data_IF_106859329243
#
_entry.id   IF_106859329243
#
_cell.length_a   1.000
_cell.length_b   1.000
_cell.length_c   1.000
_cell.angle_alpha   90.00
_cell.angle_beta   90.00
_cell.angle_gamma   90.00
#
_symmetry.space_group_name_H-M   'P 1'
#
loop_
_entity.id
_entity.type
_entity.pdbx_description
1 polymer ?
#
# COMPACT_ATOMS: atom_id res chain seq x y z
N UNK A 1 -6.81 3.88 -12.79
CA UNK A 1 -5.58 3.43 -11.24
C UNK A 1 -4.78 4.51 -10.63
N UNK A 2 -5.53 4.64 -9.03
CA UNK A 2 -4.72 5.39 -8.10
C UNK A 2 -3.50 5.21 -7.96
N UNK A 3 -2.65 6.44 -7.78
CA UNK A 3 -1.05 6.85 -7.90
C UNK A 3 -0.60 7.12 -6.78
N UNK A 4 -1.35 7.07 -5.78
CA UNK A 4 -1.05 7.46 -4.38
C UNK A 4 -2.05 7.79 -3.65
N UNK A 5 -1.98 8.57 -2.67
CA UNK A 5 -3.23 8.87 -1.56
C UNK A 5 -4.50 9.58 -2.00
N UNK A 6 -5.49 9.55 -1.23
CA UNK A 6 -6.61 10.03 -1.62
C UNK A 6 -7.69 10.36 -0.80
N UNK A 7 -9.13 9.92 -0.73
CA UNK A 7 -10.49 9.64 0.10
C UNK A 7 -11.04 9.32 -0.58
N UNK A 8 -12.21 8.49 -0.39
CA UNK A 8 -13.80 8.42 -0.66
C UNK A 8 -14.59 8.77 0.74
N UNK A 9 -16.01 9.25 0.59
CA UNK A 9 -16.87 9.76 1.46
C UNK A 9 -17.90 9.26 1.33
N UNK A 10 -19.12 9.34 1.93
CA UNK A 10 -20.71 9.75 2.00
C UNK A 10 -20.71 11.13 1.02
N UNK A 11 -22.32 10.96 0.32
CA UNK A 11 -22.27 12.60 0.06
C UNK A 11 -22.75 13.10 1.17
N UNK A 12 -22.20 14.39 1.33
CA UNK A 12 -22.44 15.97 2.33
C UNK A 12 -21.49 15.64 3.53
N UNK A 13 -20.74 14.85 3.63
CA UNK A 13 -19.88 14.62 4.73
C UNK A 13 -19.38 15.56 5.57
N UNK A 14 -19.27 16.02 6.68
CA UNK A 14 -19.67 15.34 8.06
C UNK A 14 -21.62 15.50 7.94
N UNK A 15 -21.80 16.19 6.82
CA UNK A 15 -23.58 16.59 7.36
C UNK A 15 -24.18 15.09 6.85
N UNK A 16 -25.54 15.34 6.99
CA UNK A 16 -26.36 13.50 7.08
C UNK A 16 -26.47 13.64 5.56
N UNK A 17 -25.98 12.20 4.94
CA UNK A 17 -26.28 11.56 3.90
C UNK A 17 -27.70 11.11 3.00
N UNK A 18 -27.43 11.42 1.85
CA UNK A 18 -28.82 11.24 1.76
C UNK A 18 -29.66 9.91 1.53
N UNK A 19 -31.03 9.49 1.60
CA UNK A 19 -31.40 8.12 1.63
C UNK A 19 -31.15 7.42 -0.05
N UNK A 20 -31.61 6.37 -0.09
CA UNK A 20 -31.74 5.51 -1.52
C UNK A 20 -30.71 5.46 -2.19
N UNK A 21 -29.16 5.31 -2.04
CA UNK A 21 -27.57 5.01 -1.96
C UNK A 21 -27.73 3.78 -2.12
N UNK A 22 -27.05 3.87 -3.65
CA UNK A 22 -25.91 2.44 -4.14
C UNK A 22 -25.08 3.22 -4.41
N UNK A 23 -23.26 3.39 -3.76
CA UNK A 23 -22.34 3.96 -4.53
C UNK A 23 -21.16 2.64 -4.44
N UNK A 24 -20.53 2.91 -5.67
CA UNK A 24 -19.42 1.59 -5.73
C UNK A 24 -18.40 2.49 -5.92
N UNK A 25 -16.83 2.30 -4.94
CA UNK A 25 -15.91 3.05 -5.84
C UNK A 25 -14.58 1.92 -5.37
N UNK A 26 -14.10 1.59 -6.92
CA UNK A 26 -12.53 0.56 -7.36
C UNK A 26 -11.43 1.60 -7.22
N UNK A 27 -10.86 1.17 -6.17
CA UNK A 27 -9.19 1.50 -6.50
C UNK A 27 -8.79 0.80 -6.40
N UNK A 28 -7.79 0.47 -8.03
CA UNK A 28 -6.72 -0.03 -8.44
C UNK A 28 -5.60 0.49 -8.15
N UNK A 29 -4.56 0.18 -7.51
CA UNK A 29 -3.20 0.68 -7.53
C UNK A 29 -2.31 -0.40 -8.33
N UNK A 30 -1.11 0.30 -8.92
CA UNK A 30 -0.51 -0.34 -9.86
C UNK A 30 0.14 -2.29 -8.99
N UNK A 31 0.44 -2.72 -10.10
CA UNK A 31 0.68 -4.51 -9.74
C UNK A 31 1.80 -4.02 -8.37
N UNK A 32 1.61 -5.40 -7.61
CA UNK A 32 2.27 -5.55 -6.72
C UNK A 32 2.33 -4.67 -4.88
N UNK A 33 1.79 -3.53 -5.63
CA UNK A 33 1.37 -2.55 -4.38
C UNK A 33 0.31 -3.13 -3.91
N UNK A 34 0.14 -2.51 -2.60
CA UNK A 34 -0.69 -2.69 -1.50
C UNK A 34 -1.80 -1.12 -0.93
N UNK A 35 -2.80 -0.90 -0.80
CA UNK A 35 -3.74 0.10 -0.69
C UNK A 35 -4.12 -0.08 1.23
N UNK A 36 -3.41 0.95 1.59
CA UNK A 36 -3.85 0.62 3.07
C UNK A 36 -5.34 1.55 3.50
N UNK A 37 -6.46 2.03 3.84
CA UNK A 37 -7.60 2.03 4.30
C UNK A 37 -7.31 2.76 5.81
N UNK A 38 -7.58 4.23 5.76
CA UNK A 38 -7.99 4.43 7.53
C UNK A 38 -9.51 5.42 7.32
N UNK A 39 -10.29 4.99 8.15
CA UNK A 39 -11.38 5.51 8.76
C UNK A 39 -11.59 6.37 9.25
N UNK A 40 -12.23 7.81 9.28
CA UNK A 40 -12.13 8.70 10.09
C UNK A 40 -12.94 8.78 11.12
N UNK A 41 -12.65 9.13 11.85
CA UNK A 41 -13.46 9.11 13.48
C UNK A 41 -14.97 9.72 13.92
N UNK A 42 -14.71 10.53 12.45
CA UNK A 42 -16.38 11.13 12.48
C UNK A 42 -17.28 10.06 11.65
N UNK A 43 -16.99 8.62 12.01
CA UNK A 43 -17.53 7.68 11.28
C UNK A 43 -19.44 7.79 11.91
N UNK A 44 -20.46 7.39 11.19
CA UNK A 44 -21.81 7.37 11.52
C UNK A 44 -22.38 7.24 10.80
N UNK A 45 -23.59 5.84 10.85
CA UNK A 45 -24.38 5.12 10.34
C UNK A 45 -25.40 4.97 10.98
N UNK A 46 -26.18 4.12 9.80
CA UNK A 46 -27.67 4.04 11.06
C UNK A 46 -27.51 2.39 11.65
N UNK A 47 -27.81 2.48 12.92
CA UNK A 47 -27.66 1.60 13.89
C UNK A 47 -27.52 -0.21 13.42
N UNK A 48 -27.31 -1.31 13.75
CA UNK A 48 -27.49 -2.29 13.40
C UNK A 48 -28.74 -3.01 14.15
N UNK A 49 -29.44 -3.56 13.13
CA UNK A 49 -30.77 -4.49 14.02
C UNK A 49 -29.92 -5.96 13.96
N UNK A 50 -29.94 -6.01 15.40
CA UNK A 50 -30.11 -7.66 15.88
C UNK A 50 -28.41 -8.04 15.29
N UNK A 51 -27.73 -6.62 15.74
CA UNK A 51 -25.94 -6.99 14.77
C UNK A 51 -25.32 -7.05 13.98
N UNK A 52 -26.25 -7.21 12.63
CA UNK A 52 -26.36 -6.74 11.59
C UNK A 52 -26.57 -5.48 10.63
N UNK A 53 -25.39 -5.09 10.16
CA UNK A 53 -26.04 -4.04 8.90
C UNK A 53 -26.37 -4.32 7.94
N UNK A 54 -28.05 -4.41 8.34
CA UNK A 54 -28.88 -4.28 7.25
C UNK A 54 -29.47 -3.35 6.21
N UNK A 55 -29.95 -1.95 7.36
CA UNK A 55 -30.33 -0.97 6.43
C UNK A 55 -28.89 -0.36 5.68
N UNK A 56 -28.12 0.85 6.45
CA UNK A 56 -27.07 1.49 5.96
C UNK A 56 -25.68 0.95 6.47
N UNK A 57 -24.99 0.39 5.21
CA UNK A 57 -23.55 0.55 5.86
C UNK A 57 -22.71 0.75 4.59
N UNK A 58 -21.06 0.91 5.31
CA UNK A 58 -20.19 0.87 4.30
C UNK A 58 -20.00 -0.92 4.09
N UNK A 59 -19.11 -1.68 3.38
CA UNK A 59 -18.87 -2.80 2.68
C UNK A 59 -17.43 -2.32 2.04
N UNK A 60 -15.96 -3.53 2.42
CA UNK A 60 -14.86 -3.30 1.68
C UNK A 60 -14.89 -4.60 1.56
N UNK A 61 -14.20 -4.80 -0.12
CA UNK A 61 -13.92 -5.99 -0.46
C UNK A 61 -12.05 -5.82 -1.33
N UNK A 62 -11.79 -6.86 -0.63
CA UNK A 62 -10.34 -7.08 -1.26
C UNK A 62 -10.59 -8.21 -2.88
N UNK A 63 -10.56 -7.57 -3.86
CA UNK A 63 -10.99 -8.48 -5.14
C UNK A 63 -9.41 -9.02 -5.71
N UNK A 64 -9.29 -10.17 -5.95
CA UNK A 64 -8.67 -10.64 -6.93
C UNK A 64 -9.31 -12.20 -8.54
N UNK A 65 -7.98 -12.02 -9.09
CA UNK A 65 -8.88 -12.62 -10.27
C UNK A 65 -9.53 -13.64 -9.74
N UNK A 66 -9.36 -14.69 -8.68
CA UNK A 66 -10.34 -15.76 -8.42
C UNK A 66 -10.97 -15.86 -6.86
N UNK A 67 -10.97 -14.77 -6.37
CA UNK A 67 -11.29 -14.55 -5.19
C UNK A 67 -11.64 -13.57 -4.88
N UNK A 68 -12.94 -12.82 -3.76
CA UNK A 68 -13.15 -12.08 -3.03
C UNK A 68 -13.37 -12.10 -1.70
N UNK A 69 -12.55 -10.96 -0.92
CA UNK A 69 -12.48 -11.11 0.44
C UNK A 69 -13.24 -10.09 0.94
N UNK A 70 -14.34 -10.28 1.58
CA UNK A 70 -14.65 -9.51 2.56
C UNK A 70 -14.31 -9.01 3.15
N UNK A 71 -13.39 -7.92 3.75
CA UNK A 71 -13.16 -7.26 4.94
C UNK A 71 -14.58 -7.25 6.29
N UNK A 72 -14.90 -6.67 5.77
CA UNK A 72 -16.69 -6.27 6.71
C UNK A 72 -17.38 -5.49 5.79
N UNK A 73 -18.60 -5.27 6.63
CA UNK A 73 -19.40 -4.31 6.70
C UNK A 73 -19.82 -4.10 7.75
N UNK A 74 -20.12 -2.13 7.65
CA UNK A 74 -19.85 -1.52 8.88
C UNK A 74 -20.88 -0.46 8.94
N UNK A 75 -21.62 0.01 10.06
CA UNK A 75 -22.71 0.68 10.59
C UNK A 75 -22.94 1.21 11.93
N UNK A 76 -23.47 1.86 12.67
CA UNK A 76 -23.38 2.68 14.08
C UNK A 76 -22.30 3.94 13.82
N UNK A 77 -22.26 3.83 15.33
CA UNK A 77 -21.06 4.72 15.65
C UNK A 77 -19.47 4.32 15.42
N UNK A 78 -19.37 3.47 15.24
CA UNK A 78 -17.80 3.04 15.73
C UNK A 78 -17.24 3.01 14.36
N UNK A 79 -16.30 3.63 14.31
CA UNK A 79 -15.41 3.82 12.93
C UNK A 79 -14.58 2.45 12.70
N UNK A 80 -14.15 1.74 11.73
CA UNK A 80 -13.89 0.08 11.59
C UNK A 80 -12.46 1.14 11.57
N UNK A 81 -11.66 -0.72 12.38
CA UNK A 81 -9.85 -0.47 12.36
C UNK A 81 -9.59 -0.26 10.41
N UNK A 82 -8.33 0.22 10.78
CA UNK A 82 -7.49 0.39 9.70
C UNK A 82 -7.62 -0.97 9.20
N UNK A 83 -7.22 -1.14 7.16
CA UNK A 83 -7.62 -2.30 6.76
C UNK A 83 -6.03 -1.78 5.31
N UNK A 84 -5.14 -3.10 5.69
CA UNK A 84 -4.43 -3.15 4.50
C UNK A 84 -4.93 -4.31 3.08
N UNK A 85 -5.34 -4.05 2.47
CA UNK A 85 -5.18 -4.96 1.21
C UNK A 85 -4.03 -5.94 1.50
N UNK A 86 -4.85 -7.10 0.25
CA UNK A 86 -4.24 -8.52 0.45
C UNK A 86 -3.82 -8.28 -1.29
N UNK A 87 -4.28 -7.41 -1.91
CA UNK A 87 -4.81 -7.18 -3.49
C UNK A 87 -4.10 -6.21 -3.59
N UNK A 88 -4.17 -5.42 -5.48
CA UNK A 88 -4.04 -4.04 -5.52
C UNK A 88 -5.78 -3.52 -5.83
N UNK A 89 -6.52 -4.56 -5.64
CA UNK A 89 -7.86 -4.22 -6.11
C UNK A 89 -8.50 -3.90 -5.01
N UNK A 90 -9.10 -2.80 -4.32
CA UNK A 90 -10.19 -2.71 -3.46
C UNK A 90 -11.99 -2.17 -4.07
N UNK A 91 -12.63 -2.73 -3.69
CA UNK A 91 -14.35 -2.64 -3.90
C UNK A 91 -14.80 -1.89 -2.36
N UNK A 92 -14.89 -0.54 -2.52
CA UNK A 92 -15.71 0.08 -1.61
C UNK A 92 -17.44 -0.01 -1.79
N UNK A 93 -18.35 -0.27 -1.04
CA UNK A 93 -19.58 -0.02 -1.64
C UNK A 93 -20.45 0.64 -0.12
N UNK A 94 -21.34 1.74 -0.73
CA UNK A 94 -22.21 2.32 0.34
C UNK A 94 -23.48 2.19 0.36
N UNK A 95 -24.34 1.20 1.17
CA UNK A 95 -25.65 1.23 1.02
C UNK A 95 -26.46 2.35 1.89
N UNK A 96 -27.20 2.83 1.44
CA UNK A 96 -28.24 3.56 2.72
C UNK A 96 -29.60 3.01 1.98
N UNK A 97 -30.38 2.97 2.93
CA UNK A 97 -32.26 2.52 2.43
C UNK A 97 -32.92 3.85 2.30
N UNK A 98 -34.43 3.67 2.35
CA UNK A 98 -35.48 4.65 1.56
C UNK A 98 -35.81 5.46 3.27
N UNK A 99 -35.31 4.98 4.52
CA UNK A 99 -35.66 5.71 5.64
C UNK A 99 -34.63 6.88 5.83
N UNK A 100 -34.68 8.26 6.14
CA UNK A 100 -33.77 9.40 6.53
C UNK A 100 -33.60 8.93 7.93
N UNK A 101 -31.76 9.17 8.38
CA UNK A 101 -30.89 9.22 9.30
C UNK A 101 -30.02 10.26 9.31
N UNK A 102 -30.16 11.60 10.47
CA UNK A 102 -29.24 12.26 10.82
C UNK A 102 -28.00 12.11 11.24
N UNK A 103 -26.92 11.34 10.50
CA UNK A 103 -26.14 10.44 10.65
C UNK A 103 -25.04 11.36 9.74
N UNK A 104 -23.71 11.50 10.22
CA UNK A 104 -22.69 12.18 9.32
C UNK A 104 -22.04 11.39 8.41
N UNK A 105 -22.52 10.17 8.04
CA UNK A 105 -21.76 8.86 7.27
C UNK A 105 -20.34 8.91 7.62
N UNK A 106 -19.52 8.86 6.61
CA UNK A 106 -18.14 7.97 6.30
C UNK A 106 -17.18 9.00 5.86
N UNK A 107 -15.62 8.78 5.99
CA UNK A 107 -14.97 9.07 4.99
C UNK A 107 -13.36 8.22 5.80
N UNK A 108 -13.15 7.66 4.19
CA UNK A 108 -11.97 6.73 4.29
C UNK A 108 -10.53 7.37 3.41
N UNK A 109 -9.97 7.91 4.12
CA UNK A 109 -8.32 8.25 3.76
C UNK A 109 -7.92 6.55 3.53
N UNK A 110 -7.29 6.68 1.44
CA UNK A 110 -6.58 5.43 1.30
C UNK A 110 -5.19 6.02 0.87
N UNK A 111 -4.31 5.19 0.56
CA UNK A 111 -2.68 5.50 1.01
C UNK A 111 -2.55 4.05 0.10
N UNK A 112 -1.34 4.45 -0.86
CA UNK A 112 -0.51 3.08 -1.53
C UNK A 112 0.78 3.13 -0.12
N UNK A 113 0.71 1.86 0.26
CA UNK A 113 1.93 0.88 0.89
C UNK A 113 2.82 0.82 0.00
N UNK A 114 4.36 1.22 -0.34
CA UNK A 114 5.34 1.18 -0.86
C UNK A 114 5.64 -0.06 -0.84
N UNK A 115 5.48 -1.23 -1.30
CA UNK A 115 6.23 -2.29 -1.11
C UNK A 115 7.37 -2.06 -2.27
N UNK A 116 8.11 -0.90 -1.95
CA UNK A 116 9.52 -1.02 -2.57
C UNK A 116 10.22 -2.19 -1.41
N UNK A 117 10.78 -3.53 -2.47
CA UNK A 117 11.66 -4.11 -1.89
C UNK A 117 13.37 -3.22 -1.73
N UNK A 118 13.25 -2.24 -2.10
CA UNK A 118 14.61 -1.04 -1.34
C UNK A 118 14.22 -0.55 -0.29
N UNK A 119 13.01 -0.67 0.50
CA UNK A 119 13.31 -0.04 1.96
C UNK A 119 13.82 -1.25 2.72
N UNK A 120 14.03 -2.63 2.30
CA UNK A 120 14.66 -4.25 3.02
C UNK A 120 15.89 -4.44 2.51
N UNK A 121 16.38 -4.07 1.39
CA UNK A 121 17.27 -4.50 0.72
C UNK A 121 18.60 -3.37 1.44
N UNK A 122 19.43 -4.54 2.13
CA UNK A 122 21.31 -3.96 2.28
C UNK A 122 21.38 -3.63 0.66
N UNK A 123 22.64 -2.44 1.14
CA UNK A 123 23.30 -1.93 0.13
C UNK A 123 24.03 -2.52 -1.20
N UNK A 124 23.90 -3.60 -1.46
CA UNK A 124 24.56 -4.55 -2.31
C UNK A 124 23.10 -5.39 -3.06
N UNK A 125 22.06 -5.43 -2.11
CA UNK A 125 20.47 -6.52 -2.82
C UNK A 125 19.92 -5.05 -3.85
N UNK A 126 19.75 -4.15 -3.45
CA UNK A 126 19.75 -2.91 -4.73
C UNK A 126 20.77 -2.60 -5.95
N UNK A 127 21.72 -2.66 -6.07
CA UNK A 127 22.50 -2.85 -6.80
C UNK A 127 22.44 -3.59 -7.99
N UNK A 128 21.70 -4.87 -7.77
CA UNK A 128 21.34 -5.93 -8.52
C UNK A 128 19.88 -5.76 -9.72
N UNK A 129 18.94 -4.74 -8.53
CA UNK A 129 17.39 -4.43 -9.12
C UNK A 129 17.77 -3.79 -9.86
N UNK A 130 18.92 -2.55 -10.13
CA UNK A 130 18.84 -1.59 -10.52
C UNK A 130 19.51 -1.71 -11.61
N UNK A 131 20.07 -2.75 -12.17
CA UNK A 131 20.51 -2.88 -13.52
C UNK A 131 19.78 -3.10 -14.82
N UNK A 132 19.32 -1.94 -14.98
CA UNK A 132 18.75 -1.52 -16.64
C UNK A 132 18.88 -0.67 -16.92
N UNK A 133 20.29 0.08 -15.75
CA UNK A 133 21.03 1.35 -16.80
C UNK A 133 21.03 1.12 -18.46
N UNK A 134 20.30 1.29 -19.23
CA UNK A 134 20.76 1.94 -20.23
C UNK A 134 21.83 2.46 -20.93
N UNK A 135 22.82 1.78 -21.26
CA UNK A 135 23.66 3.05 -22.01
C UNK A 135 23.32 3.20 -23.17
N UNK A 136 23.40 4.45 -23.27
CA UNK A 136 23.58 5.05 -24.25
C UNK A 136 24.47 5.24 -25.34
N UNK A 137 25.43 5.00 -26.03
CA UNK A 137 26.70 5.24 -26.64
C UNK A 137 26.26 7.01 -27.16
N UNK A 138 27.03 7.71 -26.78
CA UNK A 138 27.73 9.17 -27.21
C UNK A 138 27.69 8.72 -28.95
N UNK A 139 27.69 10.10 -29.66
CA UNK A 139 27.47 9.93 -31.06
C UNK A 139 29.39 9.40 -31.24
N UNK A 140 29.88 8.48 -31.78
CA UNK A 140 31.32 8.13 -31.63
C UNK A 140 31.30 6.44 -32.04
N UNK A 141 30.78 5.89 -30.94
CA UNK A 141 31.10 4.51 -30.47
C UNK A 141 31.38 3.06 -31.69
N UNK A 142 31.25 3.62 -33.25
CA UNK A 142 31.01 2.43 -33.92
C UNK A 142 32.43 2.96 -34.54
N UNK A 143 33.67 2.96 -34.42
CA UNK A 143 34.90 2.06 -34.90
C UNK A 143 35.91 1.62 -34.26
N UNK A 144 36.53 0.10 -34.03
CA UNK A 144 36.84 -0.85 -34.78
C UNK A 144 36.68 -1.97 -34.45
N UNK A 145 36.73 -2.83 -35.14
CA UNK A 145 36.89 -4.21 -34.69
C UNK A 145 37.95 -4.68 -33.94
N UNK A 146 37.92 -5.56 -33.16
CA UNK A 146 38.78 -6.44 -32.57
C UNK A 146 38.54 -7.21 -32.23
N UNK A 147 38.80 -8.60 -32.13
CA UNK A 147 38.14 -9.80 -31.64
C UNK A 147 38.90 -9.79 -29.76
N UNK A 148 38.36 -9.99 -29.08
CA UNK A 148 38.52 -9.77 -27.70
C UNK A 148 38.66 -11.35 -27.56
N UNK A 149 40.08 -12.59 -26.66
CA UNK A 149 40.09 -13.74 -25.97
C UNK A 149 39.84 -13.35 -24.74
N UNK A 150 39.04 -14.12 -24.08
CA UNK A 150 38.67 -13.91 -22.38
C UNK A 150 39.26 -14.85 -21.65
N UNK A 151 40.22 -14.27 -20.95
CA UNK A 151 40.70 -15.45 -19.83
C UNK A 151 40.57 -14.69 -18.45
N UNK A 152 40.04 -15.44 -17.55
CA UNK A 152 40.04 -14.76 -16.29
C UNK A 152 41.15 -15.46 -15.61
N UNK A 153 41.82 -14.45 -15.07
CA UNK A 153 42.86 -14.81 -14.06
C UNK A 153 42.44 -15.07 -12.65
N UNK A 154 42.73 -15.51 -11.70
CA UNK A 154 42.20 -15.99 -10.44
C UNK A 154 42.28 -14.58 -9.76
N UNK A 155 41.09 -13.88 -9.05
CA UNK A 155 41.45 -12.70 -8.07
C UNK A 155 41.75 -13.31 -6.75
N UNK A 156 42.86 -13.25 -6.48
CA UNK A 156 43.44 -13.02 -5.37
C UNK A 156 43.09 -11.96 -4.33
N UNK A 157 42.37 -12.27 -3.33
CA UNK A 157 41.58 -11.24 -2.16
C UNK A 157 42.62 -11.02 -1.22
N UNK A 158 43.08 -10.31 -0.87
CA UNK A 158 44.38 -9.96 0.22
C UNK A 158 43.32 -9.54 1.51
N UNK A 159 43.48 -10.66 2.75
CA UNK A 159 42.54 -10.46 3.72
C UNK A 159 43.67 -9.37 4.17
N UNK A 160 43.54 -8.08 4.63
CA UNK A 160 44.08 -7.06 5.48
C UNK A 160 43.70 -7.35 6.75
N UNK A 161 44.75 -7.55 8.17
CA UNK A 161 44.68 -8.20 9.69
C UNK A 161 44.42 -6.85 10.07
N UNK A 162 43.89 -7.50 11.17
CA UNK A 162 43.59 -6.36 12.33
C UNK A 162 43.18 -5.21 12.99
N UNK A 163 41.98 -5.28 13.47
CA UNK A 163 41.22 -3.99 14.04
C UNK A 163 41.61 -4.31 15.69
N UNK A 164 42.61 -3.01 16.22
CA UNK A 164 42.56 -2.95 17.24
C UNK A 164 41.48 -1.73 18.23
N UNK A 165 40.70 -2.80 18.62
CA UNK A 165 39.67 -1.83 19.34
C UNK A 165 40.16 -1.56 20.51
N UNK A 166 40.89 -0.15 21.60
CA UNK A 166 41.09 -0.06 22.50
C UNK A 166 39.96 0.36 23.02
N UNK A 167 39.29 -0.33 24.17
CA UNK A 167 37.84 -0.04 25.16
C UNK A 167 39.05 0.15 26.80
N UNK A 168 38.96 1.40 27.13
CA UNK A 168 39.58 2.27 28.41
C UNK A 168 37.86 2.49 28.89
N UNK A 169 37.15 2.11 30.66
CA UNK A 169 38.05 1.39 31.36
C UNK A 169 36.60 0.92 32.16
N UNK A 170 37.43 -0.05 32.77
CA UNK A 170 36.65 -0.75 34.26
C UNK A 170 37.91 -0.30 35.38
N UNK A 171 37.50 -0.21 36.72
CA UNK A 171 37.06 -1.89 36.99
C UNK A 171 36.33 -1.49 38.46
N UNK A 172 35.50 -2.38 39.25
CA UNK A 172 34.69 -2.56 40.31
C UNK A 172 34.68 -2.76 41.83
N UNK A 173 34.07 -2.36 42.70
CA UNK A 173 33.66 -3.25 44.28
C UNK A 173 31.99 -2.83 44.38
#
# INVERSE_FOLDING_TARGET
MVKGGGHVQSPRFPSSYPRNLLLSWKLLSPPHTRILLEFDAQFGLEEAENGVCRYDYVEVEDISETSTIIWGRWCGQRAPSRITSKTNLIKITFKSDDYFVAKPGFKICYSLLDSSPLASLTNWEAVTMMSVLKFSPGPGFYKTKTRAHWVLEEIHLQHHERCDCVCQSRPPR
#
